data_IF_064255834995
#
_entry.id   IF_064255834995
#
_cell.length_a   1.000
_cell.length_b   1.000
_cell.length_c   1.000
_cell.angle_alpha   90.00
_cell.angle_beta   90.00
_cell.angle_gamma   90.00
#
_symmetry.space_group_name_H-M   'P 1'
#
loop_
_entity.id
_entity.type
_entity.pdbx_description
1 polymer ?
#
# COMPACT_ATOMS: atom_id res chain seq x y z
N UNK A 1 -25.45 1.91 10.19
CA UNK A 1 -25.47 2.78 11.06
C UNK A 1 -23.98 3.28 10.60
N UNK A 2 -24.28 4.63 9.46
CA UNK A 2 -23.29 4.86 8.78
C UNK A 2 -23.06 6.50 9.62
N UNK A 3 -22.61 6.86 10.61
CA UNK A 3 -22.07 8.06 10.80
C UNK A 3 -21.98 8.93 10.16
N UNK A 4 -22.79 9.77 9.42
CA UNK A 4 -21.66 11.40 8.58
C UNK A 4 -20.74 11.74 8.96
N UNK A 5 -19.41 11.43 7.68
CA UNK A 5 -18.60 11.73 7.99
C UNK A 5 -18.31 13.47 7.83
N UNK A 6 -18.33 14.16 9.05
CA UNK A 6 -18.36 15.46 9.23
C UNK A 6 -17.35 16.01 9.35
N UNK A 7 -16.83 16.99 8.79
CA UNK A 7 -15.78 18.10 9.34
C UNK A 7 -14.51 18.46 8.89
N UNK A 8 -13.75 17.37 8.34
CA UNK A 8 -12.31 17.64 8.23
C UNK A 8 -11.16 17.83 6.71
N UNK A 9 -12.40 17.23 5.36
CA UNK A 9 -12.01 16.65 4.17
C UNK A 9 -10.81 18.43 3.83
N UNK A 10 -11.68 19.57 3.88
CA UNK A 10 -11.10 20.76 3.30
C UNK A 10 -9.83 21.16 4.43
N UNK A 11 -9.72 21.11 5.49
CA UNK A 11 -8.67 21.25 5.93
C UNK A 11 -7.54 20.37 6.05
N UNK A 12 -7.48 18.61 5.49
CA UNK A 12 -6.51 17.97 4.92
C UNK A 12 -6.30 18.47 3.63
N UNK A 13 -7.18 18.87 2.98
CA UNK A 13 -6.91 18.94 1.00
C UNK A 13 -5.79 19.87 1.07
N UNK A 14 -5.97 20.87 2.00
CA UNK A 14 -5.21 22.47 2.42
C UNK A 14 -4.28 22.49 2.85
N UNK A 15 -3.73 21.28 3.67
CA UNK A 15 -2.92 21.08 4.31
C UNK A 15 -2.16 20.23 3.57
N UNK A 16 -2.46 19.26 2.27
CA UNK A 16 -2.03 18.44 1.41
C UNK A 16 -0.98 19.45 0.31
N UNK A 17 -2.15 20.40 -0.04
CA UNK A 17 -1.63 21.26 -1.13
C UNK A 17 -0.29 21.85 -0.56
N UNK A 18 -0.40 23.20 0.79
CA UNK A 18 0.68 23.80 0.85
C UNK A 18 1.71 22.77 1.49
N UNK A 19 2.07 21.48 1.70
CA UNK A 19 2.87 20.82 1.39
C UNK A 19 3.69 20.19 0.19
N UNK A 20 2.65 20.27 -0.47
CA UNK A 20 3.04 19.85 -2.16
C UNK A 20 3.52 21.27 -2.26
N UNK A 21 2.67 22.61 -2.51
CA UNK A 21 3.24 24.10 -2.80
C UNK A 21 5.31 24.48 -2.06
N UNK A 22 5.42 24.07 -0.88
CA UNK A 22 6.25 24.04 0.01
C UNK A 22 7.60 23.14 -0.47
N UNK A 23 7.50 21.96 -0.83
CA UNK A 23 8.39 20.89 -0.98
C UNK A 23 8.63 20.57 -2.57
N UNK A 24 7.46 20.80 -3.70
CA UNK A 24 7.32 20.22 -4.78
C UNK A 24 7.30 18.89 -5.20
N UNK A 25 7.85 18.09 -4.03
CA UNK A 25 7.60 16.55 -4.73
C UNK A 25 6.68 15.68 -4.01
N UNK A 26 5.93 15.28 -5.48
CA UNK A 26 4.87 14.22 -5.37
C UNK A 26 5.42 13.25 -6.29
N UNK A 27 4.36 12.15 -5.92
CA UNK A 27 4.73 10.80 -6.39
C UNK A 27 2.97 10.57 -7.05
N UNK A 28 3.22 9.57 -8.15
CA UNK A 28 1.91 8.74 -8.80
C UNK A 28 0.78 8.30 -7.59
N UNK A 29 0.05 8.85 -7.37
CA UNK A 29 -1.20 8.18 -6.31
C UNK A 29 -1.85 7.56 -6.90
N UNK A 30 -3.09 6.85 -6.28
CA UNK A 30 -3.89 5.62 -6.48
C UNK A 30 -3.17 4.28 -6.13
N UNK A 31 -2.23 4.10 -5.37
CA UNK A 31 -1.36 2.63 -4.92
C UNK A 31 -0.11 2.31 -6.12
N UNK A 32 -0.15 3.35 -7.31
CA UNK A 32 0.76 3.21 -7.90
C UNK A 32 2.32 3.40 -7.82
N UNK A 33 2.73 4.39 -6.89
CA UNK A 33 4.08 4.82 -5.98
C UNK A 33 4.05 3.49 -4.84
N UNK A 34 2.99 2.92 -4.08
CA UNK A 34 3.55 2.15 -3.22
C UNK A 34 3.92 0.53 -3.93
N UNK A 35 2.95 0.27 -5.28
CA UNK A 35 3.52 -1.10 -6.33
C UNK A 35 4.90 -0.61 -7.21
N UNK A 36 5.10 0.15 -7.21
CA UNK A 36 6.40 1.09 -7.61
C UNK A 36 7.68 0.02 -6.30
N UNK A 37 7.30 0.81 -5.40
CA UNK A 37 8.06 0.63 -4.28
C UNK A 37 8.17 -0.66 -3.66
N UNK A 38 7.21 -1.78 -4.05
CA UNK A 38 7.25 -3.40 -3.56
C UNK A 38 8.02 -3.74 -4.48
N UNK A 39 8.04 -4.13 -6.00
CA UNK A 39 9.20 -4.19 -7.12
C UNK A 39 10.24 -3.81 -6.75
N UNK A 40 10.81 -2.56 -5.79
CA UNK A 40 12.37 -2.35 -6.42
C UNK A 40 12.48 -2.75 -4.87
N UNK A 41 12.07 -2.88 -4.01
CA UNK A 41 12.03 -3.73 -2.54
C UNK A 41 12.20 -5.12 -2.68
N UNK A 42 11.63 -5.93 -3.91
CA UNK A 42 11.64 -7.15 -4.21
C UNK A 42 13.19 -7.53 -5.12
N UNK A 43 13.33 -6.44 -6.15
CA UNK A 43 14.51 -6.54 -6.39
C UNK A 43 15.43 -6.21 -5.92
N UNK A 44 15.95 -5.39 -4.48
CA UNK A 44 16.87 -5.28 -3.38
C UNK A 44 17.00 -6.07 -2.84
N UNK A 45 15.44 -6.87 -2.18
CA UNK A 45 15.94 -8.16 -1.34
C UNK A 45 16.98 -9.28 -2.17
N UNK A 46 16.61 -9.55 -3.26
CA UNK A 46 16.71 -10.65 -4.28
C UNK A 46 18.76 -9.71 -4.60
N UNK A 47 19.04 -9.43 -4.89
CA UNK A 47 20.38 -8.81 -5.10
C UNK A 47 21.04 -9.09 -4.01
N UNK A 48 20.68 -8.11 -2.92
CA UNK A 48 21.31 -8.11 -1.68
C UNK A 48 20.88 -9.30 -0.53
N UNK A 49 20.70 -10.23 -1.16
CA UNK A 49 20.11 -11.22 -0.04
C UNK A 49 21.24 -12.28 0.50
N UNK A 50 22.30 -12.25 0.10
CA UNK A 50 23.73 -13.17 0.77
C UNK A 50 24.30 -11.93 2.04
N UNK A 51 23.93 -10.89 1.79
CA UNK A 51 24.81 -9.64 2.30
C UNK A 51 23.59 -9.64 3.86
N UNK A 52 22.30 -9.66 2.99
CA UNK A 52 21.56 -9.45 3.98
C UNK A 52 21.13 -10.44 5.05
N UNK A 53 21.25 -11.22 4.78
CA UNK A 53 21.16 -12.94 5.45
C UNK A 53 22.50 -12.65 6.57
N UNK A 54 23.72 -12.24 6.12
CA UNK A 54 24.73 -12.33 7.12
C UNK A 54 24.72 -11.32 7.89
N UNK A 55 24.43 -10.25 7.59
CA UNK A 55 24.05 -9.18 8.77
C UNK A 55 22.68 -9.36 9.53
N UNK A 56 21.49 -10.38 9.35
CA UNK A 56 20.33 -9.95 10.39
C UNK A 56 20.71 -11.64 10.77
N UNK A 57 21.15 -12.32 10.54
CA UNK A 57 21.42 -14.03 11.07
C UNK A 57 20.42 -14.67 10.95
N UNK A 58 19.27 -14.76 9.36
CA UNK A 58 17.90 -15.38 9.51
C UNK A 58 18.58 -16.30 7.94
N UNK A 59 17.75 -17.11 7.88
CA UNK A 59 18.22 -18.18 6.93
C UNK A 59 17.24 -17.53 5.47
N UNK A 60 17.87 -18.04 4.58
CA UNK A 60 17.54 -17.43 3.13
C UNK A 60 15.43 -18.03 3.25
N UNK A 61 15.21 -18.59 3.55
CA UNK A 61 14.19 -19.03 3.90
C UNK A 61 12.71 -18.05 4.62
N UNK A 62 13.46 -17.48 5.74
CA UNK A 62 12.85 -16.87 6.63
C UNK A 62 12.98 -15.39 6.58
N UNK A 63 14.11 -15.07 5.63
CA UNK A 63 14.03 -13.47 4.75
C UNK A 63 12.87 -13.52 3.58
N UNK A 64 12.58 -14.50 2.42
CA UNK A 64 11.92 -14.22 1.67
C UNK A 64 10.90 -14.66 2.67
N UNK A 65 10.24 -15.31 3.29
CA UNK A 65 8.91 -15.27 3.96
C UNK A 65 8.44 -13.95 4.63
N UNK A 66 9.81 -12.92 5.21
CA UNK A 66 9.55 -11.71 5.76
C UNK A 66 8.44 -10.83 4.59
N UNK A 67 9.91 -10.55 3.36
CA UNK A 67 9.76 -10.24 2.33
C UNK A 67 8.48 -10.37 1.37
N UNK A 68 8.26 -11.50 1.45
CA UNK A 68 6.71 -11.68 0.87
C UNK A 68 5.45 -11.41 1.88
N UNK A 69 5.73 -11.35 3.06
CA UNK A 69 4.76 -10.93 3.57
C UNK A 69 4.45 -9.50 3.56
N UNK A 70 5.47 -8.52 4.11
CA UNK A 70 5.84 -7.38 3.87
C UNK A 70 5.13 -6.68 2.24
N UNK A 71 5.55 -7.43 0.72
CA UNK A 71 5.23 -6.84 -0.22
C UNK A 71 3.61 -7.41 -0.78
N UNK A 72 3.02 -8.04 -0.24
CA UNK A 72 1.65 -8.90 0.28
C UNK A 72 1.30 -7.60 1.21
N UNK A 73 1.30 -7.05 2.18
CA UNK A 73 0.40 -6.43 2.76
C UNK A 73 0.78 -5.26 2.32
N UNK A 74 1.54 -4.36 1.54
CA UNK A 74 1.56 -3.28 0.38
C UNK A 74 0.82 -3.30 -0.71
N UNK A 75 0.32 -4.33 -1.03
CA UNK A 75 -0.15 -4.95 -2.43
C UNK A 75 -1.61 -4.56 -2.16
N UNK A 76 -1.89 -5.40 -1.11
CA UNK A 76 -3.37 -5.38 -0.65
C UNK A 76 -3.83 -4.11 -0.15
N UNK A 77 -2.93 -3.49 0.34
CA UNK A 77 -3.35 -2.28 0.91
C UNK A 77 -3.24 -1.57 -0.29
N UNK A 78 -2.96 -1.45 -1.32
CA UNK A 78 -3.20 -0.77 -2.85
C UNK A 78 -4.73 -1.44 -3.26
N UNK A 79 -4.67 -2.70 -2.96
CA UNK A 79 -6.04 -3.42 -3.72
C UNK A 79 -7.01 -2.49 -2.96
N UNK A 80 -7.19 -2.69 -1.80
CA UNK A 80 -8.27 -2.27 -0.74
C UNK A 80 -9.03 -0.91 -0.99
N UNK A 81 -8.18 0.05 -1.62
CA UNK A 81 -7.87 1.55 -2.06
C UNK A 81 -9.06 1.69 -3.12
N UNK A 82 -8.97 0.36 -3.61
CA UNK A 82 -10.01 0.27 -5.27
C UNK A 82 -11.19 -0.54 -4.97
N UNK A 83 -11.31 -0.84 -3.81
CA UNK A 83 -12.32 -2.14 -3.29
C UNK A 83 -12.55 -2.90 -4.42
N UNK A 84 -11.47 -3.94 -4.44
CA UNK A 84 -11.54 -5.01 -5.83
C UNK A 84 -10.87 -6.10 -4.74
N UNK A 85 -10.57 -7.10 -5.30
CA UNK A 85 -9.60 -8.30 -5.38
C UNK A 85 -8.48 -8.40 -5.82
N UNK A 86 -7.56 -8.81 -5.40
CA UNK A 86 -6.23 -8.93 -6.20
C UNK A 86 -6.06 -9.53 -7.56
N UNK A 87 -7.02 -10.53 -7.81
CA UNK A 87 -6.72 -10.85 -9.06
C UNK A 87 -7.14 -9.87 -10.14
N UNK A 88 -7.85 -8.84 -9.70
CA UNK A 88 -8.66 -7.64 -10.53
C UNK A 88 -7.61 -6.74 -10.91
N UNK A 89 -6.62 -6.68 -10.57
CA UNK A 89 -5.15 -6.00 -10.45
C UNK A 89 -3.85 -6.44 -10.91
N UNK A 90 -3.07 -5.81 -12.01
CA UNK A 90 -2.16 -6.40 -12.83
C UNK A 90 -1.11 -4.88 -12.38
N UNK A 91 0.22 -5.30 -12.90
CA UNK A 91 1.18 -4.58 -12.72
C UNK A 91 2.33 -4.60 -14.04
N UNK A 92 2.77 -3.31 -14.91
CA UNK A 92 4.01 -3.94 -15.66
C UNK A 92 5.43 -3.61 -15.34
N UNK A 93 6.58 -4.30 -15.63
CA UNK A 93 7.50 -4.72 -15.13
C UNK A 93 8.60 -3.47 -15.13
N UNK A 94 8.23 -2.58 -16.33
CA UNK A 94 9.02 -1.50 -16.55
C UNK A 94 8.92 -0.35 -15.57
N UNK A 95 7.79 0.68 -15.11
CA UNK A 95 7.35 1.18 -14.51
C UNK A 95 6.61 0.81 -13.15
N UNK A 96 6.07 -0.28 -12.77
CA UNK A 96 5.76 -0.92 -11.73
C UNK A 96 4.28 0.17 -11.49
N UNK A 97 3.53 0.26 -12.61
CA UNK A 97 2.71 0.96 -12.88
C UNK A 97 0.87 -0.13 -12.27
N UNK A 98 0.15 0.28 -11.51
CA UNK A 98 -1.31 -0.16 -10.95
C UNK A 98 -1.94 -0.43 -12.19
N UNK A 99 -2.70 -1.57 -12.20
CA UNK A 99 -4.06 -1.67 -13.55
C UNK A 99 -4.68 -2.38 -13.11
N UNK A 100 -6.18 -2.05 -13.19
CA UNK A 100 -7.31 -2.71 -13.50
C UNK A 100 -7.25 -3.97 -14.49
N UNK A 101 -7.49 -4.68 -14.03
CA UNK A 101 -7.60 -6.30 -15.38
C UNK A 101 -9.46 -6.29 -15.41
N UNK A 102 -9.37 -6.54 -16.10
CA UNK A 102 -10.85 -7.02 -16.76
C UNK A 102 -10.90 -8.72 -16.44
N UNK A 103 -12.54 -9.08 -16.29
CA UNK A 103 -12.73 -10.67 -16.15
C UNK A 103 -11.74 -11.18 -16.99
N UNK A 104 -10.34 -11.67 -16.11
CA UNK A 104 -9.74 -12.23 -17.09
C UNK A 104 -8.47 -11.92 -18.09
N UNK A 105 -8.62 -10.47 -18.27
CA UNK A 105 -8.28 -10.05 -19.45
C UNK A 105 -7.06 -8.89 -19.13
N UNK A 106 -6.22 -8.99 -19.39
CA UNK A 106 -5.30 -7.78 -19.10
C UNK A 106 -5.44 -6.04 -20.24
N UNK A 107 -5.35 -5.28 -19.24
CA UNK A 107 -5.25 -4.35 -19.90
C UNK A 107 -5.39 -3.81 -21.01
N UNK A 108 -6.23 -3.36 -22.10
CA UNK A 108 -6.32 -2.94 -23.55
C UNK A 108 -5.81 -1.69 -23.60
N UNK A 109 -5.31 -1.27 -25.11
CA UNK A 109 -4.54 0.14 -24.84
C UNK A 109 -5.47 1.53 -24.21
N UNK A 110 -6.63 1.50 -24.24
CA UNK A 110 -7.50 2.65 -24.12
C UNK A 110 -7.52 2.90 -22.50
N UNK A 111 -7.01 1.91 -21.93
CA UNK A 111 -7.24 1.62 -20.17
C UNK A 111 -6.39 2.31 -19.78
N UNK A 112 -6.12 3.01 -18.30
CA UNK A 112 -5.58 3.46 -17.62
C UNK A 112 -4.84 3.21 -16.43
N UNK A 113 -3.83 3.57 -16.21
CA UNK A 113 -3.41 3.14 -14.76
C UNK A 113 -4.32 4.09 -13.84
N UNK A 114 -3.98 3.24 -12.30
CA UNK A 114 -5.04 3.43 -11.11
C UNK A 114 -4.82 5.18 -10.96
N UNK A 115 -3.58 5.60 -11.01
CA UNK A 115 -2.94 7.36 -11.57
C UNK A 115 -3.32 8.20 -12.62
N UNK A 116 -4.11 7.22 -13.19
CA UNK A 116 -4.53 7.71 -14.74
C UNK A 116 -3.50 8.69 -15.53
N UNK A 117 -2.27 8.89 -15.08
CA UNK A 117 -1.23 9.32 -16.31
C UNK A 117 -0.54 8.54 -17.36
N UNK A 118 -0.67 7.26 -17.06
CA UNK A 118 -0.11 6.41 -18.45
C UNK A 118 -1.25 5.84 -18.56
N UNK A 119 -1.51 5.30 -20.02
CA UNK A 119 -2.30 4.78 -21.28
C UNK A 119 -1.82 2.88 -21.48
N UNK A 120 -2.27 2.01 -21.16
CA UNK A 120 -1.45 0.60 -21.74
C UNK A 120 -1.09 0.39 -22.75
N UNK A 121 -1.42 1.46 -24.03
CA UNK A 121 -0.67 1.72 -25.05
C UNK A 121 0.96 1.89 -24.69
N UNK A 122 1.58 0.77 -25.46
CA UNK A 122 3.29 0.70 -25.30
C UNK A 122 3.76 -0.17 -23.77
N UNK A 123 2.07 -0.83 -22.97
CA UNK A 123 2.63 -2.09 -22.16
C UNK A 123 2.64 -3.07 -22.78
N UNK A 124 3.82 -3.67 -23.03
CA UNK A 124 4.31 -4.67 -23.66
C UNK A 124 4.33 -6.15 -22.60
N UNK A 125 4.53 -6.19 -21.54
CA UNK A 125 4.59 -6.59 -20.33
C UNK A 125 3.72 -6.64 -19.10
N UNK A 126 3.09 -8.18 -18.74
CA UNK A 126 2.28 -7.36 -17.87
C UNK A 126 2.50 -8.93 -16.42
N UNK A 127 2.30 -8.74 -14.93
CA UNK A 127 2.38 -9.00 -13.95
C UNK A 127 1.20 -9.33 -13.09
N UNK A 128 0.93 -10.77 -12.46
CA UNK A 128 -0.20 -10.09 -11.68
C UNK A 128 0.41 -9.92 -10.14
N UNK A 129 0.12 -8.92 -9.29
CA UNK A 129 0.25 -8.65 -8.06
C UNK A 129 1.16 -9.74 -7.34
N UNK A 130 0.80 -11.04 -7.13
CA UNK A 130 1.53 -12.15 -6.90
C UNK A 130 2.79 -12.38 -7.17
N UNK A 131 2.73 -11.90 -8.53
CA UNK A 131 4.65 -12.33 -8.76
C UNK A 131 5.35 -11.58 -8.88
N UNK A 132 5.40 -10.53 -8.19
CA UNK A 132 6.34 -8.97 -7.82
C UNK A 132 7.26 -9.46 -7.29
N UNK A 133 7.65 -10.78 -6.75
CA UNK A 133 8.64 -11.43 -5.31
C UNK A 133 9.21 -12.33 -6.45
N UNK A 134 8.76 -13.03 -7.64
CA UNK A 134 9.82 -13.75 -8.44
C UNK A 134 10.38 -12.93 -9.61
N UNK A 135 9.66 -11.82 -10.01
CA UNK A 135 10.14 -10.63 -10.98
C UNK A 135 9.74 -9.23 -10.47
N UNK A 136 11.16 -8.96 -9.92
CA UNK A 136 11.16 -7.50 -9.66
C UNK A 136 11.58 -6.66 -10.86
N UNK A 137 11.69 -5.14 -10.89
CA UNK A 137 11.61 -4.31 -12.14
C UNK A 137 12.79 -4.17 -12.39
N UNK A 138 12.43 -3.99 -14.15
CA UNK A 138 14.45 -4.06 -15.08
C UNK A 138 14.54 -2.26 -14.47
N UNK A 139 15.72 -1.87 -13.94
CA UNK A 139 15.42 -0.60 -13.46
C UNK A 139 16.24 0.10 -14.71
N UNK A 140 16.32 -0.44 -15.84
CA UNK A 140 16.56 -0.07 -17.33
C UNK A 140 16.27 0.03 -17.84
N UNK A 141 14.94 0.34 -17.68
CA UNK A 141 13.42 0.47 -18.39
C UNK A 141 13.64 2.24 -18.52
N UNK A 142 13.68 2.68 -19.74
CA UNK A 142 13.46 4.07 -20.32
C UNK A 142 12.07 5.06 -19.28
N UNK A 143 12.44 5.72 -19.11
CA UNK A 143 11.73 6.73 -18.67
C UNK A 143 10.57 7.12 -19.65
N UNK A 144 9.34 6.35 -19.84
CA UNK A 144 7.91 6.35 -20.15
C UNK A 144 7.53 7.56 -20.29
N UNK A 145 7.15 8.71 -21.52
CA UNK A 145 6.64 9.81 -21.37
C UNK A 145 5.38 9.38 -21.79
N UNK A 146 4.81 9.91 -20.35
CA UNK A 146 3.22 10.01 -20.74
C UNK A 146 2.41 11.11 -22.03
N UNK A 147 1.90 9.79 -22.82
CA UNK A 147 1.82 10.63 -24.29
C UNK A 147 0.52 11.42 -23.78
N UNK A 148 -0.75 11.58 -23.64
CA UNK A 148 -1.38 12.52 -23.14
C UNK A 148 -1.25 13.05 -22.13
N UNK A 149 -1.97 14.42 -21.65
CA UNK A 149 -2.60 14.97 -20.81
C UNK A 149 -3.99 14.26 -20.29
N UNK A 150 -3.75 13.66 -18.76
CA UNK A 150 -5.39 13.24 -18.92
C UNK A 150 -5.61 14.58 -18.14
N UNK A 151 -7.16 14.08 -18.32
CA UNK A 151 -7.78 14.63 -17.95
C UNK A 151 -8.11 15.13 -16.22
N UNK A 152 -7.63 13.74 -15.59
CA UNK A 152 -7.46 13.35 -14.13
C UNK A 152 -5.97 12.86 -14.04
N UNK A 153 -5.67 13.57 -13.11
CA UNK A 153 -3.80 13.12 -12.57
C UNK A 153 -3.93 12.65 -10.89
N UNK A 154 -3.85 11.67 -10.51
CA UNK A 154 -4.14 11.74 -9.00
C UNK A 154 -2.75 11.39 -8.63
N UNK A 155 -2.24 12.68 -8.05
CA UNK A 155 -0.99 12.51 -7.10
C UNK A 155 -0.75 12.25 -5.69
N UNK A 156 -0.19 11.88 -5.06
CA UNK A 156 0.70 12.14 -3.88
C UNK A 156 1.77 13.06 -3.26
N UNK A 157 1.32 13.42 -2.04
CA UNK A 157 2.61 13.69 -1.39
C UNK A 157 3.64 13.07 -1.24
N UNK A 158 5.20 12.88 -1.60
CA UNK A 158 5.99 12.45 -1.44
C UNK A 158 6.35 11.95 0.04
N UNK A 159 6.30 13.21 0.90
CA UNK A 159 6.88 12.86 2.13
C UNK A 159 5.86 12.34 3.23
N UNK A 160 4.64 12.77 2.89
CA UNK A 160 3.29 12.26 3.33
C UNK A 160 3.67 10.30 3.42
N UNK A 161 3.65 9.92 2.05
CA UNK A 161 4.12 8.76 1.78
C UNK A 161 5.06 7.63 2.22
N UNK A 162 6.32 8.86 2.57
CA UNK A 162 7.36 8.31 3.41
C UNK A 162 7.12 7.96 5.13
N UNK A 163 6.64 9.23 5.37
CA UNK A 163 6.36 8.84 6.72
C UNK A 163 5.05 7.92 7.09
N UNK A 164 4.10 8.13 6.36
CA UNK A 164 3.51 6.88 6.73
C UNK A 164 3.86 5.41 6.41
N UNK A 165 4.78 5.39 5.83
CA UNK A 165 5.57 4.00 5.58
C UNK A 165 6.19 3.68 6.89
N UNK A 166 7.30 4.94 7.03
CA UNK A 166 8.10 4.78 8.30
C UNK A 166 6.93 4.73 9.92
N UNK A 167 6.15 5.30 9.82
CA UNK A 167 5.43 5.54 11.34
C UNK A 167 5.19 3.77 10.87
N UNK A 168 4.19 3.26 9.88
CA UNK A 168 3.34 2.01 9.29
C UNK A 168 4.85 0.95 9.95
N UNK A 169 5.83 1.11 9.45
CA UNK A 169 7.26 0.15 9.97
C UNK A 169 7.41 -0.16 11.43
N UNK A 170 7.76 1.55 11.67
CA UNK A 170 7.90 1.71 13.31
C UNK A 170 6.63 0.64 14.08
N UNK A 171 5.25 1.41 13.65
CA UNK A 171 4.03 0.35 14.69
C UNK A 171 4.06 -0.78 14.73
N UNK A 172 4.60 -1.19 13.45
CA UNK A 172 4.63 -3.13 13.51
C UNK A 172 6.06 -3.80 14.04
N UNK A 173 6.72 -2.85 14.34
CA UNK A 173 7.76 -3.22 14.72
C UNK A 173 7.77 -3.54 16.17
N UNK A 174 6.96 -2.20 16.76
CA UNK A 174 6.47 -2.47 18.18
C UNK A 174 5.63 -3.48 18.75
N UNK A 175 5.08 -3.71 17.77
CA UNK A 175 3.69 -5.04 17.93
C UNK A 175 4.62 -6.33 17.81
N UNK A 176 5.22 -6.38 17.09
CA UNK A 176 6.31 -7.80 16.57
C UNK A 176 6.92 -8.15 17.96
N UNK A 177 7.73 -6.76 18.18
CA UNK A 177 8.28 -6.80 19.54
C UNK A 177 7.54 -7.43 21.17
N UNK A 178 6.44 -6.75 20.97
CA UNK A 178 5.58 -6.78 22.46
C UNK A 178 5.23 -8.56 22.46
N UNK A 179 5.81 -8.77 23.53
CA UNK A 179 5.62 -10.58 23.99
C UNK A 179 4.67 -10.95 24.95
N UNK A 180 4.02 -9.72 25.71
CA UNK A 180 2.93 -9.51 26.81
C UNK A 180 2.29 -8.34 27.12
N UNK A 181 0.91 -8.74 26.90
CA UNK A 181 0.10 -7.41 27.00
C UNK A 181 -0.81 -7.72 29.10
N UNK A 182 -0.65 -6.77 29.50
CA UNK A 182 -1.05 -6.91 30.82
C UNK A 182 -2.33 -5.73 30.76
N UNK A 183 -3.16 -6.40 31.07
CA UNK A 183 -4.55 -5.50 30.71
C UNK A 183 -5.08 -5.94 32.22
N UNK A 184 -5.38 -4.42 33.04
CA UNK A 184 -6.05 -4.45 34.36
C UNK A 184 -7.04 -4.38 34.27
N UNK A 185 -8.06 -5.04 33.43
CA UNK A 185 -9.47 -4.63 33.25
C UNK A 185 -10.09 -5.10 34.83
N UNK A 186 -10.43 -4.35 36.28
CA UNK A 186 -11.08 -4.32 36.86
C UNK A 186 -12.53 -4.59 36.17
N UNK A 187 -13.21 -5.48 36.81
CA UNK A 187 -13.87 -6.40 36.40
C UNK A 187 -14.99 -5.16 36.90
N UNK A 188 -16.04 -4.76 36.07
CA UNK A 188 -17.17 -3.89 36.11
C UNK A 188 -17.88 -4.00 37.55
N UNK A 189 -17.94 -3.70 38.69
CA UNK A 189 -18.80 -4.22 39.69
C UNK A 189 -20.40 -4.34 39.31
N UNK A 190 -20.74 -5.66 38.65
CA UNK A 190 -21.73 -6.09 38.48
C UNK A 190 -22.46 -5.89 40.16
N UNK A 191 -23.05 -5.28 40.78
CA UNK A 191 -23.67 -4.92 41.68
C UNK A 191 -25.50 -4.21 40.98
N UNK A 192 -26.04 -5.24 40.70
CA UNK A 192 -27.66 -4.97 40.43
C UNK A 192 -27.65 -5.03 41.25
N UNK A 193 -28.59 -4.03 42.23
CA UNK A 193 -29.22 -4.01 43.21
C UNK A 193 -30.86 -4.31 42.60
N UNK A 194 -30.74 -5.71 42.97
CA UNK A 194 -32.28 -6.45 42.93
C UNK A 194 -33.05 -6.04 43.96
N UNK A 195 -33.51 -4.70 43.74
CA UNK A 195 -35.11 -4.22 44.85
C UNK A 195 -35.75 -5.23 44.75
N UNK A 196 -36.00 -5.81 45.66
CA UNK A 196 -37.43 -6.69 45.67
C UNK A 196 -38.57 -5.71 45.71
N UNK A 197 -39.87 -5.72 44.66
CA UNK A 197 -40.67 -5.52 44.67
C UNK A 197 -41.67 -6.11 45.61
N UNK A 198 -41.92 -5.13 46.36
CA UNK A 198 -43.05 -6.02 47.28
C UNK A 198 -44.51 -5.22 46.61
N UNK A 199 -45.40 -6.25 46.40
CA UNK A 199 -46.75 -6.10 46.22
C UNK A 199 -47.53 -5.85 47.36
N UNK A 200 -48.19 -4.55 47.66
CA UNK A 200 -49.45 -4.62 48.28
C UNK A 200 -50.73 -3.88 47.02
#
# INVERSE_FOLDING_TARGET
MLTKPGGNYLASAFSALFRILRNGKVCSGAGSAEIYTAHIWAAKVKEQSETLRDEVGCTLGQMRGASAAFLRSVTDACVALHQGARLDFVTEYTHGHLWRAGEGQFPKQDDRCACARFSASGVDSWAFLSDIEVRGLDPRAPEGEPRDSPDLLILDELSCKVNAFASAFETASLLLRTILCINNLSEPDLSVDTQPETHS
#
